data_IF_182516187371
#
_entry.id   IF_182516187371
#
_cell.length_a   1.000
_cell.length_b   1.000
_cell.length_c   1.000
_cell.angle_alpha   90.00
_cell.angle_beta   90.00
_cell.angle_gamma   90.00
#
_symmetry.space_group_name_H-M   'P 1'
#
loop_
_entity.id
_entity.type
_entity.pdbx_description
1 polymer ?
#
# COMPACT_ATOMS: atom_id res chain seq x y z
N UNK A 1 44.64 -28.39 -3.57
CA UNK A 1 43.56 -28.58 -4.27
C UNK A 1 41.79 -28.64 -4.18
N UNK A 2 42.18 -27.75 -2.55
CA UNK A 2 40.49 -27.83 -1.81
C UNK A 2 40.35 -26.38 -2.56
N UNK A 3 40.87 -25.32 -3.01
CA UNK A 3 40.68 -24.04 -3.51
C UNK A 3 39.73 -24.43 -4.93
N UNK A 4 40.29 -25.58 -5.26
CA UNK A 4 39.40 -25.64 -6.67
C UNK A 4 38.25 -25.91 -6.98
N UNK A 5 37.84 -26.83 -5.77
CA UNK A 5 37.01 -27.39 -5.59
C UNK A 5 35.53 -26.74 -5.02
N UNK A 6 35.79 -25.70 -4.63
CA UNK A 6 35.08 -24.51 -3.73
C UNK A 6 34.80 -24.12 -4.77
N UNK A 7 36.20 -23.11 -5.91
CA UNK A 7 35.34 -22.54 -7.11
C UNK A 7 34.43 -23.13 -7.91
N UNK A 8 34.75 -24.14 -8.19
CA UNK A 8 33.87 -25.33 -9.11
C UNK A 8 32.92 -25.53 -8.74
N UNK A 9 32.69 -25.27 -7.70
CA UNK A 9 30.72 -25.39 -6.81
C UNK A 9 30.16 -23.71 -6.89
N UNK A 10 31.06 -23.29 -6.58
CA UNK A 10 30.45 -21.61 -6.51
C UNK A 10 30.40 -21.52 -8.10
N UNK A 11 30.70 -21.74 -9.30
CA UNK A 11 30.57 -21.43 -10.71
C UNK A 11 29.25 -22.24 -11.04
N UNK A 12 29.22 -23.30 -10.85
CA UNK A 12 28.08 -24.61 -10.55
C UNK A 12 26.90 -23.67 -10.01
N UNK A 13 26.65 -23.06 -8.92
CA UNK A 13 25.60 -22.65 -8.13
C UNK A 13 24.95 -21.31 -8.58
N UNK A 14 26.24 -20.32 -8.69
CA UNK A 14 25.96 -19.17 -8.92
C UNK A 14 25.90 -18.54 -10.57
N UNK A 15 25.16 -18.71 -11.76
CA UNK A 15 24.75 -17.80 -12.64
C UNK A 15 24.61 -16.51 -12.53
N UNK A 16 25.16 -15.56 -13.60
CA UNK A 16 25.10 -14.41 -13.78
C UNK A 16 24.14 -13.85 -13.72
N UNK A 17 22.82 -12.76 -13.43
CA UNK A 17 21.88 -12.41 -14.26
C UNK A 17 21.43 -11.11 -14.04
N UNK A 18 21.17 -10.57 -15.32
CA UNK A 18 21.54 -9.01 -14.96
C UNK A 18 19.83 -8.11 -15.43
N UNK A 19 19.40 -7.78 -13.96
CA UNK A 19 17.89 -7.18 -14.38
C UNK A 19 17.94 -5.78 -15.26
N UNK A 20 17.74 -6.47 -16.23
CA UNK A 20 18.09 -4.78 -17.34
C UNK A 20 16.93 -4.45 -17.80
N UNK A 21 15.49 -4.25 -17.33
CA UNK A 21 14.62 -3.74 -17.40
C UNK A 21 14.46 -2.08 -16.78
N UNK A 22 14.06 -1.24 -16.55
CA UNK A 22 13.42 -0.17 -16.15
C UNK A 22 14.12 1.01 -16.50
N UNK A 23 13.36 2.07 -16.07
CA UNK A 23 13.04 3.22 -16.08
C UNK A 23 14.60 4.08 -15.97
N UNK A 24 15.65 3.87 -14.96
CA UNK A 24 16.68 4.42 -15.11
C UNK A 24 17.98 4.34 -16.07
N UNK A 25 17.98 2.98 -16.79
CA UNK A 25 18.71 2.74 -17.77
C UNK A 25 18.03 3.30 -19.00
N UNK A 26 15.96 3.51 -18.95
CA UNK A 26 16.21 4.40 -20.54
C UNK A 26 15.97 5.51 -20.03
N UNK A 27 15.75 6.71 -19.19
CA UNK A 27 16.36 7.68 -18.79
C UNK A 27 17.65 7.97 -18.90
N UNK A 28 18.77 7.37 -18.98
CA UNK A 28 19.85 7.38 -19.38
C UNK A 28 20.39 7.56 -20.50
N UNK A 29 19.90 6.53 -21.62
CA UNK A 29 19.72 6.39 -22.68
C UNK A 29 19.09 7.71 -23.46
N UNK A 30 18.28 8.07 -22.97
CA UNK A 30 17.20 9.17 -23.55
C UNK A 30 18.49 10.29 -23.33
N UNK A 31 18.84 10.70 -22.22
CA UNK A 31 19.74 11.63 -22.17
C UNK A 31 20.96 11.77 -22.87
N UNK A 32 21.40 10.71 -23.08
CA UNK A 32 22.53 10.47 -24.16
C UNK A 32 22.15 9.98 -25.79
N UNK A 33 21.09 10.24 -26.42
CA UNK A 33 20.34 10.18 -27.32
C UNK A 33 20.94 8.65 -27.69
N UNK A 34 20.72 8.14 -27.14
CA UNK A 34 21.00 6.52 -27.47
C UNK A 34 20.06 5.28 -27.12
N UNK A 35 19.94 4.51 -27.98
CA UNK A 35 19.04 3.31 -28.00
C UNK A 35 19.25 2.68 -26.35
N UNK A 36 17.59 2.13 -25.97
CA UNK A 36 17.89 1.82 -24.30
C UNK A 36 18.33 0.66 -24.89
N UNK A 37 18.58 -0.26 -25.52
CA UNK A 37 18.95 -1.65 -25.79
C UNK A 37 20.58 -1.51 -25.55
N UNK A 38 20.97 -0.72 -26.34
CA UNK A 38 22.16 -0.77 -26.59
C UNK A 38 22.75 0.28 -25.49
N UNK A 39 22.31 1.10 -24.38
CA UNK A 39 23.29 0.99 -23.50
C UNK A 39 22.98 0.14 -22.51
N UNK A 40 21.87 -0.35 -22.22
CA UNK A 40 21.92 -1.34 -21.21
C UNK A 40 23.13 -2.67 -21.84
N UNK A 41 23.16 -3.32 -23.01
CA UNK A 41 24.23 -3.93 -23.58
C UNK A 41 25.70 -4.06 -23.17
N UNK A 42 26.05 -2.64 -23.60
CA UNK A 42 27.22 -1.58 -22.98
C UNK A 42 27.44 -1.90 -21.79
N UNK A 43 26.53 -1.49 -20.87
CA UNK A 43 26.56 -0.96 -19.59
C UNK A 43 26.86 -3.12 -19.27
N UNK A 44 26.65 -4.07 -19.50
CA UNK A 44 26.22 -5.31 -19.29
C UNK A 44 27.75 -5.50 -19.51
N UNK A 45 28.42 -5.74 -20.73
CA UNK A 45 29.58 -5.31 -21.00
C UNK A 45 30.45 -5.26 -19.75
N UNK A 46 30.56 -3.88 -19.52
CA UNK A 46 31.91 -3.46 -18.79
C UNK A 46 31.46 -3.78 -17.69
N UNK A 47 30.42 -4.42 -17.05
CA UNK A 47 29.64 -4.86 -15.23
C UNK A 47 30.54 -6.50 -15.49
N UNK A 48 30.67 -6.83 -16.81
CA UNK A 48 30.74 -8.22 -16.91
C UNK A 48 32.28 -8.14 -16.88
N UNK A 49 33.25 -7.67 -17.54
CA UNK A 49 34.26 -6.96 -17.23
C UNK A 49 35.68 -6.78 -15.76
N UNK A 50 34.57 -6.03 -15.48
CA UNK A 50 34.90 -5.78 -13.73
C UNK A 50 34.81 -6.57 -12.69
N UNK A 51 33.59 -7.14 -13.02
CA UNK A 51 33.34 -8.53 -12.20
C UNK A 51 34.60 -9.37 -12.30
N UNK A 52 34.69 -9.96 -13.70
CA UNK A 52 35.78 -11.03 -14.06
C UNK A 52 37.27 -10.78 -13.44
N UNK A 53 37.47 -8.99 -13.50
CA UNK A 53 38.67 -8.59 -12.86
C UNK A 53 38.65 -8.63 -11.26
N UNK A 54 37.74 -8.49 -11.24
CA UNK A 54 37.69 -8.58 -9.11
C UNK A 54 37.99 -10.23 -9.00
N UNK A 55 37.56 -11.03 -10.16
CA UNK A 55 37.97 -12.40 -9.69
C UNK A 55 36.82 -13.24 -8.89
N UNK A 56 35.44 -12.75 -9.31
CA UNK A 56 34.17 -13.11 -8.73
C UNK A 56 33.91 -14.66 -10.17
N UNK A 57 33.49 -15.28 -9.05
CA UNK A 57 33.51 -16.90 -9.94
C UNK A 57 32.05 -17.32 -9.97
N UNK A 58 31.70 -16.62 -11.05
CA UNK A 58 30.50 -16.97 -11.32
C UNK A 58 30.28 -17.58 -13.05
N UNK A 59 29.40 -18.08 -12.68
CA UNK A 59 29.02 -19.36 -13.96
C UNK A 59 28.35 -18.53 -15.27
N UNK A 60 29.56 -17.86 -15.89
CA UNK A 60 28.87 -17.09 -17.15
C UNK A 60 28.59 -17.81 -18.23
N UNK A 61 28.98 -18.82 -18.54
CA UNK A 61 27.98 -20.18 -19.28
C UNK A 61 26.70 -20.05 -19.34
N UNK A 62 26.34 -19.74 -18.16
CA UNK A 62 24.47 -19.37 -17.84
C UNK A 62 24.44 -17.92 -17.12
N UNK A 63 25.00 -17.21 -18.37
CA UNK A 63 24.69 -15.75 -17.79
C UNK A 63 23.25 -15.71 -19.04
N UNK A 64 22.04 -14.54 -17.96
CA UNK A 64 21.23 -14.58 -18.71
C UNK A 64 20.41 -12.89 -18.48
N UNK A 65 20.35 -12.42 -19.32
CA UNK A 65 19.62 -11.25 -19.28
C UNK A 65 17.77 -10.99 -18.95
N UNK A 66 17.13 -10.24 -18.16
CA UNK A 66 15.84 -10.31 -17.99
C UNK A 66 15.08 -9.52 -19.38
N UNK A 67 15.39 -9.11 -19.63
CA UNK A 67 14.62 -8.10 -20.97
C UNK A 67 15.41 -9.27 -22.31
N UNK A 68 16.07 -10.01 -22.57
CA UNK A 68 16.44 -11.04 -23.38
C UNK A 68 14.64 -12.00 -23.34
N UNK A 69 14.05 -11.83 -25.03
CA UNK A 69 12.96 -12.72 -25.41
C UNK A 69 13.25 -13.84 -24.72
N UNK A 70 14.32 -14.69 -25.18
CA UNK A 70 14.08 -15.89 -24.75
C UNK A 70 14.27 -16.18 -23.10
N UNK A 71 14.18 -15.17 -22.31
CA UNK A 71 13.76 -14.86 -20.75
C UNK A 71 12.75 -14.81 -20.33
N UNK A 72 11.66 -13.67 -21.18
CA UNK A 72 10.87 -12.86 -20.17
C UNK A 72 9.79 -14.06 -21.08
N UNK A 73 10.09 -14.41 -21.92
CA UNK A 73 8.62 -15.86 -22.83
C UNK A 73 8.63 -16.18 -21.49
N UNK A 74 8.69 -17.01 -20.55
CA UNK A 74 8.46 -17.94 -19.20
C UNK A 74 7.43 -16.74 -18.15
N UNK A 75 7.86 -15.89 -18.08
CA UNK A 75 7.64 -14.78 -17.00
C UNK A 75 6.34 -14.69 -18.16
N UNK A 76 6.12 -14.13 -19.21
CA UNK A 76 4.77 -13.77 -19.86
C UNK A 76 4.26 -15.13 -19.76
N UNK A 77 4.60 -16.54 -19.69
CA UNK A 77 3.63 -17.55 -19.50
C UNK A 77 2.95 -17.83 -18.14
N UNK A 78 4.03 -17.53 -17.43
CA UNK A 78 3.63 -17.41 -16.24
C UNK A 78 2.46 -16.74 -15.58
N UNK A 79 2.42 -15.25 -16.20
CA UNK A 79 1.49 -14.05 -16.02
C UNK A 79 0.45 -14.89 -16.79
N UNK A 80 0.22 -15.58 -17.90
CA UNK A 80 -1.12 -15.84 -18.26
C UNK A 80 -1.25 -16.91 -17.20
N UNK A 81 -0.82 -17.92 -16.74
CA UNK A 81 -1.39 -18.91 -15.64
C UNK A 81 -1.87 -18.13 -14.66
N UNK A 82 -1.48 -17.19 -13.91
CA UNK A 82 -1.73 -16.79 -13.16
C UNK A 82 -3.30 -16.18 -13.53
N UNK A 83 -3.37 -15.32 -14.34
CA UNK A 83 -4.74 -14.98 -15.17
C UNK A 83 -5.59 -16.01 -15.51
N UNK A 84 -5.37 -17.45 -16.06
CA UNK A 84 -5.89 -18.51 -16.11
C UNK A 84 -6.75 -19.22 -14.54
N UNK A 85 -5.69 -19.14 -14.27
CA UNK A 85 -5.91 -19.88 -12.52
C UNK A 85 -6.56 -18.15 -11.63
N UNK A 86 -7.18 -17.15 -12.37
CA UNK A 86 -7.75 -16.32 -11.30
C UNK A 86 -7.37 -15.61 -10.47
N UNK A 87 -5.85 -15.75 -10.46
CA UNK A 87 -5.00 -15.00 -9.34
C UNK A 87 -4.54 -13.71 -10.07
N UNK A 88 -4.35 -12.85 -11.09
CA UNK A 88 -4.24 -12.30 -11.76
C UNK A 88 -5.78 -10.73 -12.35
N UNK A 89 -5.99 -10.19 -11.89
CA UNK A 89 -7.13 -9.64 -12.76
C UNK A 89 -6.69 -7.88 -12.37
N UNK A 90 -7.78 -7.19 -13.59
CA UNK A 90 -7.96 -5.61 -13.83
C UNK A 90 -8.57 -5.22 -13.23
N UNK A 91 -8.61 -3.84 -12.12
CA UNK A 91 -9.54 -3.09 -11.92
C UNK A 91 -9.00 -1.95 -11.72
N UNK A 92 -9.71 -0.41 -12.24
CA UNK A 92 -9.49 0.86 -11.82
C UNK A 92 -8.82 0.75 -10.51
N UNK A 93 -7.73 1.71 -10.44
CA UNK A 93 -7.09 1.96 -9.07
C UNK A 93 -6.71 3.53 -8.74
N UNK A 94 -6.77 4.46 -8.03
CA UNK A 94 -5.85 5.74 -7.82
C UNK A 94 -4.51 5.20 -8.22
N UNK A 95 -3.83 6.08 -8.97
CA UNK A 95 -2.27 5.83 -9.19
C UNK A 95 -1.68 7.18 -8.90
N UNK A 96 -0.74 7.18 -8.74
CA UNK A 96 0.53 8.64 -8.88
C UNK A 96 0.72 8.23 -9.83
N UNK A 97 0.85 9.48 -10.69
CA UNK A 97 1.28 9.46 -12.15
C UNK A 97 2.26 10.78 -12.00
N UNK A 98 3.47 10.83 -12.50
CA UNK A 98 4.50 11.56 -12.91
C UNK A 98 4.13 12.23 -14.05
N UNK A 99 3.58 13.38 -14.47
CA UNK A 99 3.59 13.85 -16.04
C UNK A 99 4.93 14.03 -17.04
N UNK A 100 5.99 14.12 -15.98
CA UNK A 100 7.39 14.20 -16.86
C UNK A 100 7.77 13.11 -17.30
N UNK A 101 7.69 12.35 -16.59
CA UNK A 101 8.43 10.95 -16.57
C UNK A 101 7.17 10.14 -17.23
N UNK A 102 6.05 10.27 -17.21
CA UNK A 102 4.60 10.08 -18.41
C UNK A 102 4.38 8.21 -17.38
N UNK A 103 4.81 8.10 -16.13
CA UNK A 103 4.80 7.14 -15.82
C UNK A 103 4.00 7.18 -14.51
N UNK A 104 3.05 5.35 -13.84
CA UNK A 104 3.09 5.29 -12.39
C UNK A 104 4.12 5.54 -11.13
N UNK A 105 4.02 5.89 -10.18
CA UNK A 105 4.83 5.98 -9.11
C UNK A 105 4.56 5.26 -7.71
N UNK A 106 4.98 4.38 -7.45
CA UNK A 106 5.21 3.80 -5.38
C UNK A 106 5.32 4.79 -4.83
N UNK A 107 3.96 4.52 -3.97
CA UNK A 107 4.05 5.69 -2.68
C UNK A 107 5.83 6.01 -2.39
N UNK A 108 6.83 4.88 -2.08
CA UNK A 108 7.96 5.50 -1.78
C UNK A 108 9.14 5.91 -2.77
N UNK A 109 8.05 5.94 -4.17
CA UNK A 109 8.66 7.40 -5.12
C UNK A 109 8.49 8.78 -5.25
N UNK A 110 7.15 8.64 -4.08
CA UNK A 110 6.26 10.23 -3.99
C UNK A 110 7.28 10.88 -3.13
N UNK A 111 7.89 11.83 -3.01
CA UNK A 111 8.94 12.57 -1.97
C UNK A 111 7.63 13.91 -1.55
N UNK A 112 7.39 14.12 -0.26
CA UNK A 112 6.74 15.84 -0.84
C UNK A 112 5.49 16.36 -1.30
N UNK A 113 5.06 14.94 -2.00
CA UNK A 113 4.02 15.26 -3.50
C UNK A 113 5.11 15.52 -4.14
N UNK A 114 6.23 15.05 -4.58
CA UNK A 114 6.99 14.93 -6.19
C UNK A 114 7.04 14.06 -6.11
N UNK A 115 7.20 13.71 -7.65
CA UNK A 115 8.27 12.46 -8.40
C UNK A 115 9.81 12.72 -7.83
N UNK A 116 10.15 12.04 -7.28
CA UNK A 116 11.62 11.44 -6.33
C UNK A 116 12.82 11.87 -7.27
N UNK A 117 12.28 11.45 -8.41
CA UNK A 117 13.77 11.72 -9.78
C UNK A 117 12.86 13.10 -10.58
N UNK A 118 11.72 13.41 -10.95
CA UNK A 118 11.92 14.31 -11.97
C UNK A 118 11.86 15.91 -11.01
N UNK A 119 11.03 15.61 -10.05
CA UNK A 119 10.80 16.30 -8.84
C UNK A 119 9.68 17.10 -9.07
N UNK A 120 8.88 16.90 -10.29
CA UNK A 120 7.33 17.51 -10.97
C UNK A 120 6.48 16.68 -9.96
N UNK A 121 5.26 17.75 -9.15
CA UNK A 121 4.09 17.62 -8.94
C UNK A 121 3.48 16.24 -9.07
N UNK A 122 3.22 15.53 -8.10
CA UNK A 122 2.59 14.14 -8.78
C UNK A 122 0.86 14.30 -9.03
N UNK A 123 0.07 13.94 -9.96
CA UNK A 123 -1.22 13.96 -10.08
C UNK A 123 -1.41 12.58 -9.73
N UNK A 124 -2.89 12.36 -9.40
CA UNK A 124 -3.80 11.11 -8.87
C UNK A 124 -4.36 10.97 -10.18
N UNK A 125 -4.20 9.96 -10.80
CA UNK A 125 -5.08 9.42 -11.79
C UNK A 125 -5.85 7.84 -12.10
N UNK A 126 -6.86 7.81 -11.98
CA UNK A 126 -7.34 6.91 -12.60
C UNK A 126 -7.48 5.77 -13.55
N UNK A 127 -6.77 4.75 -13.66
CA UNK A 127 -6.36 3.84 -13.91
C UNK A 127 -6.79 2.79 -14.50
N UNK A 128 -6.61 2.13 -15.06
CA UNK A 128 -7.04 -0.22 -15.07
C UNK A 128 -5.90 -0.42 -14.93
N UNK A 129 -5.51 -0.63 -13.72
CA UNK A 129 -4.29 -1.50 -13.41
C UNK A 129 -4.41 -3.51 -13.37
N UNK A 130 -3.49 -3.86 -13.63
CA UNK A 130 -2.88 -5.39 -13.25
C UNK A 130 -3.16 -5.50 -11.97
N UNK A 131 -3.36 -6.48 -11.20
CA UNK A 131 -3.96 -6.79 -9.79
C UNK A 131 -2.97 -8.04 -9.31
N UNK A 132 -2.55 -8.85 -8.34
CA UNK A 132 -2.62 -10.17 -7.98
C UNK A 132 -3.04 -10.31 -7.23
N UNK A 133 -3.97 -11.34 -6.97
CA UNK A 133 -4.42 -11.67 -5.13
C UNK A 133 -3.75 -12.32 -4.38
N UNK A 134 -2.97 -11.47 -4.20
CA UNK A 134 -1.46 -11.74 -2.79
C UNK A 134 -1.90 -12.62 -1.53
N UNK A 135 -3.55 -12.22 -0.91
CA UNK A 135 -4.11 -12.93 0.03
C UNK A 135 -4.54 -13.80 -0.18
N UNK A 136 -5.12 -14.65 -1.47
CA UNK A 136 -5.36 -15.63 -1.61
C UNK A 136 -4.79 -17.50 -0.93
N UNK A 137 -3.50 -17.09 -0.68
CA UNK A 137 -2.61 -18.17 -0.09
C UNK A 137 -2.54 -17.73 1.06
N UNK A 138 -2.72 -16.44 1.86
CA UNK A 138 -2.32 -15.78 3.33
C UNK A 138 -2.57 -16.69 4.34
N UNK A 139 -3.92 -18.03 4.84
CA UNK A 139 -3.86 -19.08 5.30
C UNK A 139 -3.56 -20.30 5.19
N UNK A 140 -2.74 -20.41 4.37
CA UNK A 140 -1.91 -21.60 3.25
C UNK A 140 -0.53 -21.39 4.09
N UNK A 141 -0.05 -20.21 3.48
CA UNK A 141 1.43 -19.69 3.92
C UNK A 141 1.27 -19.66 4.92
N UNK A 142 0.32 -19.17 5.96
CA UNK A 142 0.83 -19.02 8.04
C UNK A 142 0.69 -20.45 8.32
N UNK A 143 0.12 -21.22 7.68
CA UNK A 143 -0.14 -23.24 8.00
C UNK A 143 1.18 -23.64 7.95
N UNK A 144 2.30 -23.15 6.85
CA UNK A 144 2.85 -23.76 6.07
C UNK A 144 4.33 -23.21 6.68
N UNK A 145 4.27 -22.44 7.63
CA UNK A 145 5.74 -21.84 8.12
C UNK A 145 5.72 -22.68 9.24
N UNK A 146 4.95 -23.10 9.40
CA UNK A 146 4.90 -24.18 11.10
C UNK A 146 5.29 -25.81 10.88
N UNK A 147 5.16 -26.15 9.50
CA UNK A 147 5.89 -27.31 8.57
C UNK A 147 7.87 -27.37 8.08
N UNK A 148 8.55 -25.73 8.33
CA UNK A 148 9.70 -25.45 7.75
C UNK A 148 10.61 -25.94 9.16
N UNK A 149 10.85 -27.09 9.46
CA UNK A 149 11.74 -27.43 10.29
C UNK A 149 13.39 -26.89 10.40
N UNK A 150 13.73 -26.49 9.10
CA UNK A 150 15.50 -26.04 9.28
C UNK A 150 15.12 -24.31 9.21
N UNK A 151 13.87 -23.66 9.40
CA UNK A 151 14.18 -22.17 9.44
C UNK A 151 14.32 -21.89 10.46
N UNK A 152 15.44 -20.57 10.93
CA UNK A 152 15.14 -20.27 12.42
C UNK A 152 13.99 -19.60 12.65
N UNK A 153 13.95 -20.00 13.83
CA UNK A 153 12.32 -19.39 14.64
C UNK A 153 12.04 -17.80 14.48
N UNK A 154 13.33 -17.26 14.41
CA UNK A 154 12.93 -15.50 14.01
C UNK A 154 12.65 -15.68 13.10
N UNK A 155 12.68 -15.80 11.80
CA UNK A 155 12.35 -15.97 10.70
C UNK A 155 10.94 -16.23 10.15
N UNK A 156 10.58 -17.43 10.93
CA UNK A 156 9.24 -17.81 11.38
C UNK A 156 8.53 -16.86 12.02
N UNK A 157 8.82 -16.30 12.84
CA UNK A 157 8.13 -15.06 13.45
C UNK A 157 8.06 -13.94 12.67
N UNK A 158 9.04 -13.69 11.86
CA UNK A 158 8.81 -12.37 11.13
C UNK A 158 7.85 -12.76 9.79
N UNK A 159 7.95 -13.90 9.30
CA UNK A 159 7.16 -14.01 8.23
C UNK A 159 5.48 -14.28 9.10
N UNK A 160 5.60 -14.98 10.24
CA UNK A 160 3.83 -14.63 10.77
C UNK A 160 3.21 -13.41 11.34
N UNK A 161 4.20 -12.84 11.40
CA UNK A 161 3.64 -11.37 11.99
C UNK A 161 3.71 -10.36 10.84
N UNK A 162 4.34 -10.48 9.38
CA UNK A 162 4.37 -9.65 8.01
C UNK A 162 2.88 -10.26 7.90
N UNK A 163 2.50 -12.06 7.85
CA UNK A 163 1.16 -12.06 7.04
C UNK A 163 0.15 -11.39 7.59
N UNK A 164 -0.10 -11.48 9.40
CA UNK A 164 -0.80 -10.80 10.29
C UNK A 164 -2.17 -11.21 10.15
N UNK A 165 -2.30 -12.64 10.47
CA UNK A 165 -3.68 -12.52 10.48
C UNK A 165 -4.62 -11.58 11.64
N UNK A 166 -6.15 -11.28 11.41
CA UNK A 166 -6.23 -10.40 12.12
C UNK A 166 -7.90 -10.70 12.21
N UNK A 167 -8.58 -10.23 13.10
CA UNK A 167 -10.03 -11.11 13.25
C UNK A 167 -10.89 -10.09 13.05
N UNK A 168 -11.70 -9.45 13.08
CA UNK A 168 -12.43 -7.78 13.11
C UNK A 168 -14.11 -8.18 12.91
N UNK A 169 -14.85 -7.28 13.08
CA UNK A 169 -15.96 -6.83 12.73
C UNK A 169 -16.48 -6.29 12.03
N UNK A 170 -17.51 -6.16 11.39
CA UNK A 170 -18.17 -5.09 10.73
C UNK A 170 -19.26 -4.50 10.98
N UNK A 171 -19.05 -3.30 11.22
CA UNK A 171 -20.41 -2.65 11.96
C UNK A 171 -20.83 -1.56 11.07
N UNK A 172 -22.49 -1.70 11.01
CA UNK A 172 -23.24 -0.95 10.20
C UNK A 172 -23.91 0.33 11.08
N UNK A 173 -23.60 1.60 10.73
CA UNK A 173 -24.02 2.64 11.83
C UNK A 173 -25.23 3.72 10.95
N UNK A 174 -26.25 3.84 10.94
CA UNK A 174 -27.05 4.01 9.85
C UNK A 174 -27.07 5.60 10.50
N UNK A 175 -27.19 6.35 9.23
CA UNK A 175 -27.09 7.29 8.93
C UNK A 175 -28.40 8.24 8.91
N UNK A 176 -28.71 9.31 9.80
CA UNK A 176 -29.63 10.15 10.03
C UNK A 176 -30.53 10.47 9.10
N UNK A 177 -31.61 10.62 8.87
CA UNK A 177 -32.33 11.02 7.76
C UNK A 177 -31.96 10.44 6.49
N UNK A 178 -31.08 9.81 6.26
CA UNK A 178 -30.93 8.59 5.19
C UNK A 178 -31.20 7.41 4.90
N UNK A 179 -31.47 6.56 4.08
CA UNK A 179 -31.37 5.33 3.67
C UNK A 179 -30.25 4.67 3.95
N UNK A 180 -29.80 5.27 3.54
CA UNK A 180 -28.01 4.64 3.83
C UNK A 180 -27.28 4.47 4.91
N UNK A 181 -26.00 3.51 4.47
CA UNK A 181 -25.39 3.11 6.09
C UNK A 181 -24.56 3.25 6.06
N UNK A 182 -23.12 3.64 7.41
CA UNK A 182 -21.84 3.77 7.36
C UNK A 182 -21.38 2.38 7.41
N UNK A 183 -21.09 1.83 6.87
CA UNK A 183 -20.12 0.32 7.14
C UNK A 183 -18.59 0.47 7.43
N UNK A 184 -18.20 0.15 8.60
CA UNK A 184 -17.12 0.43 9.31
C UNK A 184 -16.11 -1.38 9.65
N UNK A 185 -15.34 -1.47 9.45
CA UNK A 185 -14.31 -2.47 10.07
C UNK A 185 -13.58 -2.04 10.66
N UNK A 186 -13.37 -2.75 11.57
CA UNK A 186 -12.81 -2.67 13.34
C UNK A 186 -12.41 -4.30 13.84
N UNK A 187 -10.33 -4.32 14.12
CA UNK A 187 -10.27 -4.94 14.71
C UNK A 187 -10.83 -4.81 16.65
N UNK A 188 -10.86 -4.39 16.87
CA UNK A 188 -11.54 -3.46 18.28
C UNK A 188 -12.61 -3.55 18.30
N UNK A 189 -13.59 -4.17 18.32
CA UNK A 189 -15.21 -4.35 18.42
C UNK A 189 -15.74 -3.92 19.57
N UNK A 190 -14.88 -4.09 20.67
CA UNK A 190 -15.10 -3.91 22.28
C UNK A 190 -14.96 -2.33 22.30
N UNK A 191 -14.42 -1.62 21.79
CA UNK A 191 -14.11 0.28 21.65
C UNK A 191 -14.93 0.87 21.81
N UNK A 192 -16.41 0.25 20.50
CA UNK A 192 -17.41 0.85 20.39
C UNK A 192 -18.11 1.97 21.11
N UNK A 193 -18.70 1.16 22.02
CA UNK A 193 -19.24 2.30 23.22
C UNK A 193 -18.09 2.92 23.19
N UNK A 194 -17.21 3.80 23.16
CA UNK A 194 -16.24 4.84 23.48
C UNK A 194 -16.21 5.79 22.25
N UNK A 195 -16.99 5.26 20.95
CA UNK A 195 -16.95 5.79 19.95
C UNK A 195 -17.58 7.61 20.29
N UNK A 196 -17.03 8.24 19.77
CA UNK A 196 -17.17 9.64 19.70
C UNK A 196 -17.42 10.60 18.60
N UNK A 197 -16.97 9.69 17.16
CA UNK A 197 -17.14 10.48 15.99
C UNK A 197 -17.24 9.04 15.03
N UNK A 198 -17.15 8.93 13.97
CA UNK A 198 -16.99 8.64 12.89
C UNK A 198 -16.43 9.35 11.78
N UNK A 199 -14.91 8.70 10.64
CA UNK A 199 -14.49 9.69 9.95
C UNK A 199 -14.47 8.47 8.70
N UNK A 200 -14.71 9.58 7.42
CA UNK A 200 -15.12 8.81 6.30
C UNK A 200 -13.72 9.10 5.25
N UNK A 201 -12.96 8.28 4.54
CA UNK A 201 -11.78 9.10 3.47
C UNK A 201 -11.91 9.81 2.62
N UNK A 202 -11.34 10.71 2.12
CA UNK A 202 -12.00 11.70 1.16
C UNK A 202 -12.45 11.40 -0.05
N UNK A 203 -11.79 10.03 -0.62
CA UNK A 203 -12.57 9.26 -1.57
C UNK A 203 -13.74 8.93 -1.79
N UNK A 204 -14.80 8.58 -0.24
CA UNK A 204 -15.43 7.65 -0.21
C UNK A 204 -16.68 8.24 -0.84
N UNK A 205 -17.80 7.73 -1.20
CA UNK A 205 -18.93 7.55 -1.80
C UNK A 205 -19.68 8.65 -1.20
N UNK A 206 -19.94 8.92 -0.44
CA UNK A 206 -20.01 10.06 0.49
C UNK A 206 -19.97 11.00 0.23
N UNK A 207 -18.48 10.94 0.56
CA UNK A 207 -17.58 12.84 0.75
C UNK A 207 -18.00 13.10 -0.46
N UNK A 208 -17.74 12.43 -1.76
CA UNK A 208 -17.95 12.48 -2.95
C UNK A 208 -19.40 13.41 -3.73
N UNK A 209 -20.18 12.20 -2.91
CA UNK A 209 -21.51 13.06 -2.91
C UNK A 209 -22.01 14.49 -2.39
N UNK A 210 -21.53 14.58 -1.16
CA UNK A 210 -21.86 16.27 -0.04
C UNK A 210 -20.95 16.87 -1.24
N UNK A 211 -19.28 16.83 -1.59
CA UNK A 211 -18.71 17.66 -2.15
C UNK A 211 -19.36 18.45 -3.81
N UNK A 212 -20.00 17.64 -4.02
CA UNK A 212 -20.91 18.59 -5.22
C UNK A 212 -21.72 18.99 -4.94
N UNK A 213 -22.25 19.47 -3.72
CA UNK A 213 -23.11 20.56 -3.41
C UNK A 213 -22.14 21.68 -2.48
N UNK A 214 -20.86 21.06 -1.97
CA UNK A 214 -20.11 21.96 -0.60
C UNK A 214 -19.33 22.23 -1.77
N UNK A 215 -18.60 23.50 -1.85
CA UNK A 215 -17.56 23.59 -2.51
C UNK A 215 -16.53 23.66 -1.67
N UNK A 216 -16.67 24.25 -0.06
CA UNK A 216 -15.65 23.81 1.11
C UNK A 216 -14.76 22.61 1.28
N UNK A 217 -15.92 21.70 0.94
CA UNK A 217 -15.91 20.43 1.19
C UNK A 217 -14.71 19.54 -0.01
N UNK A 218 -15.44 20.18 -1.50
CA UNK A 218 -14.86 19.74 -2.81
C UNK A 218 -13.25 20.26 -2.57
N UNK A 219 -12.66 21.62 -1.97
CA UNK A 219 -11.32 22.01 -1.52
C UNK A 219 -10.68 21.13 -1.19
N UNK A 220 -11.66 20.94 0.58
CA UNK A 220 -10.51 19.86 1.42
C UNK A 220 -10.46 18.26 0.90
N UNK A 221 -11.39 18.18 0.34
CA UNK A 221 -11.00 16.53 -0.39
C UNK A 221 -10.21 16.59 -1.42
N UNK A 222 -10.16 18.32 -2.36
CA UNK A 222 -8.81 17.86 -3.29
C UNK A 222 -7.69 18.19 -2.53
N UNK A 223 -7.58 18.91 -1.09
CA UNK A 223 -6.15 18.90 -0.69
C UNK A 223 -5.40 17.63 -0.19
N UNK A 224 -6.72 16.61 0.52
CA UNK A 224 -6.11 15.43 0.78
C UNK A 224 -5.88 14.40 -0.34
N UNK A 225 -6.36 14.91 -1.02
CA UNK A 225 -6.10 14.26 -2.75
C UNK A 225 -4.91 14.35 -3.21
N UNK A 226 -4.10 15.69 -2.28
CA UNK A 226 -2.80 16.00 -2.84
C UNK A 226 -1.68 15.44 -2.14
N UNK A 227 -2.13 14.67 -0.71
CA UNK A 227 -1.25 14.86 0.05
C UNK A 227 -0.47 13.12 0.00
N UNK A 228 0.78 12.18 0.61
CA UNK A 228 1.02 11.04 0.72
C UNK A 228 -0.22 10.18 0.45
N UNK A 229 -0.36 9.21 0.43
CA UNK A 229 -0.74 7.89 0.75
C UNK A 229 0.19 7.07 1.25
N UNK A 230 1.25 7.20 1.41
CA UNK A 230 1.69 6.20 2.56
C UNK A 230 1.15 6.51 3.79
N UNK A 231 0.94 5.31 4.26
CA UNK A 231 0.83 5.19 5.57
C UNK A 231 1.53 5.76 6.96
N UNK A 232 2.97 5.45 6.19
CA UNK A 232 3.98 6.73 7.67
C UNK A 232 3.96 8.32 7.44
N UNK A 233 3.44 8.99 6.17
CA UNK A 233 3.51 9.88 5.86
C UNK A 233 2.15 10.53 6.66
N UNK A 234 1.22 9.78 6.34
CA UNK A 234 -0.47 9.95 7.27
C UNK A 234 -0.17 9.91 8.66
N UNK A 235 0.74 8.66 9.33
CA UNK A 235 0.86 8.94 10.61
C UNK A 235 1.60 10.00 11.54
N UNK A 236 2.36 10.71 10.76
CA UNK A 236 3.28 11.59 11.05
C UNK A 236 1.99 13.36 10.92
N UNK A 237 1.59 13.23 9.65
CA UNK A 237 1.04 14.18 9.16
C UNK A 237 -0.42 14.84 10.44
N UNK A 238 -0.31 16.15 10.76
CA UNK A 238 -1.85 17.16 11.26
C UNK A 238 -2.88 16.42 10.63
N UNK A 239 -3.86 16.02 11.94
CA UNK A 239 -4.97 15.10 11.55
C UNK A 239 -6.17 16.20 11.50
N UNK A 240 -6.48 16.39 10.29
CA UNK A 240 -7.51 17.43 9.97
C UNK A 240 -8.71 16.19 9.23
N UNK A 241 -9.96 17.55 9.54
CA UNK A 241 -11.61 17.17 9.03
C UNK A 241 -12.37 17.79 8.91
N UNK A 242 -13.33 17.61 8.03
CA UNK A 242 -14.21 18.81 7.16
C UNK A 242 -15.36 17.83 8.21
N UNK A 243 -16.19 18.54 9.30
CA UNK A 243 -17.42 18.39 9.14
C UNK A 243 -18.49 18.22 8.42
N UNK A 244 -19.23 17.41 8.42
CA UNK A 244 -20.21 16.72 7.02
C UNK A 244 -21.62 17.47 7.47
N UNK A 245 -21.99 17.74 8.57
CA UNK A 245 -22.96 17.86 9.12
C UNK A 245 -24.06 16.83 9.15
N UNK A 246 -23.84 15.56 9.07
CA UNK A 246 -24.09 14.42 8.93
C UNK A 246 -24.17 13.74 10.43
N UNK A 247 -24.73 12.87 10.52
CA UNK A 247 -24.65 12.17 11.99
C UNK A 247 -25.20 10.88 11.79
N UNK A 248 -24.82 9.91 12.53
CA UNK A 248 -25.38 8.19 12.20
C UNK A 248 -25.88 8.06 13.89
N UNK A 249 -26.53 7.27 14.04
CA UNK A 249 -27.21 6.68 15.18
C UNK A 249 -25.98 5.53 15.83
N UNK A 250 -26.25 5.60 16.96
CA UNK A 250 -25.36 4.55 17.21
C UNK A 250 -25.99 3.44 18.08
N UNK A 251 -24.98 1.89 17.13
CA UNK A 251 -25.57 0.91 17.03
C UNK A 251 -26.20 -0.01 17.94
N UNK A 252 -25.47 0.64 19.31
CA UNK A 252 -25.90 -0.24 20.89
C UNK A 252 -26.58 0.80 21.60
N UNK A 253 -26.48 2.13 21.34
CA UNK A 253 -26.73 3.21 22.69
C UNK A 253 -27.94 3.85 21.95
N UNK A 254 -29.03 3.81 22.47
CA UNK A 254 -30.81 4.39 22.40
C UNK A 254 -30.18 5.91 22.37
N UNK A 255 -30.32 6.74 21.35
CA UNK A 255 -30.10 8.41 21.29
C UNK A 255 -29.12 8.97 21.53
N UNK A 256 -28.18 8.42 20.90
CA UNK A 256 -26.56 8.42 20.92
C UNK A 256 -26.58 8.70 19.30
N UNK A 257 -25.86 9.97 19.24
CA UNK A 257 -25.70 10.16 17.87
C UNK A 257 -23.94 10.42 17.61
N UNK A 258 -23.71 10.18 16.43
CA UNK A 258 -21.97 10.84 16.42
C UNK A 258 -21.90 11.21 14.71
N UNK A 259 -21.18 12.69 14.65
CA UNK A 259 -20.76 13.54 13.85
C UNK A 259 -20.27 12.70 12.97
N UNK A 260 -20.14 13.11 11.36
CA UNK A 260 -19.34 12.26 10.34
C UNK A 260 -18.42 13.49 9.71
N UNK A 261 -17.54 12.72 10.02
CA UNK A 261 -16.01 13.96 9.50
C UNK A 261 -15.78 12.97 8.24
N UNK A 262 -15.70 13.74 7.04
CA UNK A 262 -14.45 13.47 6.11
C UNK A 262 -12.82 13.56 6.61
N UNK A 263 -12.00 12.97 6.57
CA UNK A 263 -10.57 13.17 7.43
C UNK A 263 -9.54 12.58 6.34
N UNK A 264 -8.63 13.61 6.91
CA UNK A 264 -6.83 13.32 5.88
C UNK A 264 -6.51 11.77 6.58
N UNK A 265 -6.71 11.40 7.59
CA UNK A 265 -6.14 10.09 7.94
C UNK A 265 -7.12 8.70 7.85
N UNK A 266 -8.23 8.69 7.36
CA UNK A 266 -8.82 7.65 6.92
C UNK A 266 -8.08 7.39 4.97
N UNK A 267 -8.03 5.81 5.29
CA UNK A 267 -7.95 5.59 3.71
C UNK A 267 -8.66 4.62 3.26
N UNK A 268 -8.91 4.82 1.78
CA UNK A 268 -10.18 3.86 0.93
C UNK A 268 -9.77 2.28 1.06
N UNK A 269 -7.77 1.96 0.58
CA UNK A 269 -8.07 1.16 0.72
C UNK A 269 -7.72 0.11 1.83
N UNK A 270 -7.99 0.57 2.95
CA UNK A 270 -8.15 0.34 4.01
C UNK A 270 -9.61 -0.47 5.02
N UNK A 271 -9.87 -1.50 4.82
CA UNK A 271 -11.10 -1.72 5.09
C UNK A 271 -12.45 -1.10 4.06
N UNK A 272 -13.17 -0.64 5.02
CA UNK A 272 -14.24 0.20 4.08
C UNK A 272 -14.00 1.40 3.71
N UNK A 273 -12.94 2.18 3.91
CA UNK A 273 -12.85 3.58 4.02
C UNK A 273 -13.54 4.43 5.13
N UNK A 274 -14.50 4.21 6.09
CA UNK A 274 -14.49 4.38 7.10
C UNK A 274 -14.19 3.75 8.75
N UNK A 275 -14.10 4.45 9.29
CA UNK A 275 -13.90 4.50 10.87
C UNK A 275 -14.84 5.16 11.69
N UNK A 276 -14.93 4.12 12.89
CA UNK A 276 -15.30 5.40 14.19
C UNK A 276 -14.23 5.68 15.06
N UNK A 277 -14.08 7.06 15.68
CA UNK A 277 -13.07 7.46 16.59
C UNK A 277 -12.87 6.77 17.97
N UNK A 278 -12.17 6.55 18.98
CA UNK A 278 -12.44 6.26 20.11
C UNK A 278 -11.58 6.62 21.06
N UNK A 279 -11.51 8.22 21.10
CA UNK A 279 -10.39 9.07 21.81
C UNK A 279 -9.65 8.41 23.09
N UNK A 280 -10.45 7.47 24.04
CA UNK A 280 -9.49 6.49 25.06
C UNK A 280 -8.99 5.66 24.98
N UNK A 281 -8.67 5.12 23.58
CA UNK A 281 -8.44 4.52 23.33
C UNK A 281 -6.60 4.18 22.09
N UNK A 282 -7.15 5.47 21.67
CA UNK A 282 -6.10 5.94 20.14
C UNK A 282 -5.75 7.17 20.51
N UNK A 283 -4.57 7.20 20.53
CA UNK A 283 -3.93 8.52 20.54
C UNK A 283 -4.16 9.67 19.39
N UNK A 284 -4.26 9.41 17.86
CA UNK A 284 -4.73 10.03 17.54
C UNK A 284 -5.82 10.29 16.91
N UNK A 285 -6.84 9.66 17.66
CA UNK A 285 -8.64 9.48 17.66
C UNK A 285 -8.68 10.87 18.78
N UNK A 286 -7.87 10.52 19.95
CA UNK A 286 -7.88 11.89 20.83
C UNK A 286 -7.49 13.13 20.47
N UNK A 287 -6.41 13.65 19.43
CA UNK A 287 -5.63 14.30 19.32
C UNK A 287 -6.97 15.25 18.32
N UNK A 288 -7.48 14.28 17.20
CA UNK A 288 -8.67 14.44 16.26
C UNK A 288 -9.87 15.60 17.63
N UNK A 289 -9.88 14.83 18.42
CA UNK A 289 -11.55 14.82 18.77
C UNK A 289 -10.91 16.21 19.87
N UNK A 290 -10.00 16.60 20.60
CA UNK A 290 -9.54 17.81 21.25
C UNK A 290 -9.46 18.71 20.00
N UNK A 291 -9.35 18.90 18.73
CA UNK A 291 -8.98 19.94 17.91
C UNK A 291 -10.63 19.95 17.27
N UNK A 292 -11.30 19.28 17.39
CA UNK A 292 -13.23 19.28 16.51
C UNK A 292 -13.65 18.96 17.58
N UNK A 293 -13.58 18.97 18.65
CA UNK A 293 -14.11 18.84 19.73
C UNK A 293 -15.70 18.41 19.70
N UNK A 294 -15.40 16.70 18.89
CA UNK A 294 -16.84 16.17 18.70
C UNK A 294 -17.25 15.45 20.24
N UNK A 295 -17.94 15.32 20.75
CA UNK A 295 -19.18 15.45 22.04
C UNK A 295 -17.58 14.83 22.80
N UNK A 296 -17.33 15.41 24.03
CA UNK A 296 -16.42 14.51 25.12
C UNK A 296 -17.07 13.41 25.42
N UNK A 297 -16.62 12.68 25.35
CA UNK A 297 -17.42 11.96 26.87
C UNK A 297 -16.14 11.64 27.75
N UNK A 298 -16.20 12.32 29.27
CA UNK A 298 -15.14 11.78 30.04
C UNK A 298 -15.43 11.25 30.68
N UNK A 299 -16.50 10.34 30.73
CA UNK A 299 -16.02 9.01 31.53
C UNK A 299 -16.77 7.79 30.98
N UNK A 300 -15.87 7.14 30.66
CA UNK A 300 -16.15 5.83 30.29
C UNK A 300 -15.43 4.56 31.34
N UNK A 301 -16.19 4.51 32.15
CA UNK A 301 -15.62 2.90 32.82
C UNK A 301 -15.67 1.73 31.79
N UNK A 302 -15.26 1.36 31.30
CA UNK A 302 -15.07 0.10 30.69
C UNK A 302 -15.24 -0.73 32.04
N UNK A 303 -15.93 -1.33 31.86
CA UNK A 303 -16.06 -3.10 32.82
C UNK A 303 -14.88 -3.52 32.83
N UNK A 304 -14.03 -3.62 33.95
CA UNK A 304 -12.67 -4.42 34.09
C UNK A 304 -13.42 -5.96 34.03
N UNK A 305 -12.95 -6.15 33.06
CA UNK A 305 -13.26 -7.68 32.86
C UNK A 305 -12.24 -8.80 34.61
N UNK A 306 -12.83 -9.26 35.30
CA UNK A 306 -12.64 -10.10 36.30
C UNK A 306 -12.35 -11.06 35.48
#
# INVERSE_FOLDING_TARGET
>A
HGCLVGSEMCIRDSPMGWDAFGLPAENAAFERNIHPAKWTDQNISTMREQLKAMGLSYDWDRELSTCDPEYYKHEQKMFLDFVRNNLAYRKESWVNWDPVENTVLANEQVIDGKGWRSGAPVEKRLLSQWFLKITEYSDDLLKSIETLERWPDKVKLMQHNWIGRSEGATIFFNINGHDDRLEVFTTRPDTIFGASFCAIAANHPIASRLGKTDAKLQDFISECNKLSTSEADIETAEKRGYDTGLKVAHPFLDGRELPIYVANFVLMDYGTGAIFGCPAHDQRDLDFALTYNPVSYTHLTLPTSG
#
